data_IF_872600977741
#
_entry.id   IF_872600977741
#
_cell.length_a   1.000
_cell.length_b   1.000
_cell.length_c   1.000
_cell.angle_alpha   90.00
_cell.angle_beta   90.00
_cell.angle_gamma   90.00
#
_symmetry.space_group_name_H-M   'P 1'
#
loop_
_entity.id
_entity.type
_entity.pdbx_description
1 polymer ?
#
# COMPACT_ATOMS: atom_id res chain seq x y z
N UNK A 1 -11.69 -2.04 -7.76
CA UNK A 1 -10.37 -2.62 -7.85
C UNK A 1 -9.72 -2.80 -6.78
N UNK A 2 -8.96 -3.89 -7.12
CA UNK A 2 -7.86 -3.74 -5.90
C UNK A 2 -6.54 -3.20 -5.99
N UNK A 3 -6.24 -2.21 -5.18
CA UNK A 3 -4.96 -1.29 -5.51
C UNK A 3 -4.27 -1.58 -4.10
N UNK A 4 -2.98 -1.93 -4.43
CA UNK A 4 -1.91 -2.58 -3.45
C UNK A 4 -0.72 -1.17 -3.40
N UNK A 5 -0.66 -0.76 -2.62
CA UNK A 5 0.54 0.46 -2.34
C UNK A 5 1.27 0.49 -1.58
N UNK A 6 2.63 0.32 -2.31
CA UNK A 6 4.26 -0.46 -2.20
C UNK A 6 4.84 0.69 -1.20
N UNK A 7 5.11 0.33 0.14
CA UNK A 7 5.50 2.36 0.79
C UNK A 7 4.65 2.89 0.92
N UNK A 8 3.41 2.67 1.08
CA UNK A 8 1.94 3.57 1.12
C UNK A 8 1.60 4.21 2.29
N UNK A 9 2.70 4.26 3.38
CA UNK A 9 3.13 4.61 5.02
C UNK A 9 3.54 6.48 4.95
N UNK A 10 3.74 6.64 3.41
CA UNK A 10 4.28 8.40 3.20
C UNK A 10 3.14 9.11 3.13
N UNK A 11 3.21 10.11 2.55
CA UNK A 11 2.62 11.22 2.35
C UNK A 11 2.09 10.78 1.24
N UNK A 12 2.49 10.22 -0.20
CA UNK A 12 2.15 10.03 -1.04
C UNK A 12 1.01 8.76 -1.46
N UNK A 13 1.30 7.71 -0.25
CA UNK A 13 0.60 6.59 0.02
C UNK A 13 -0.93 6.81 1.01
N UNK A 14 -0.43 7.93 1.62
CA UNK A 14 -1.67 8.03 2.43
C UNK A 14 -2.82 8.86 1.12
N UNK A 15 -1.90 9.89 0.76
CA UNK A 15 -2.86 10.75 -0.29
C UNK A 15 -3.75 10.03 -1.78
N UNK A 16 -3.26 9.16 -2.28
CA UNK A 16 -3.57 8.38 -3.07
C UNK A 16 -4.67 7.19 -2.57
N UNK A 17 -4.23 6.85 -1.51
CA UNK A 17 -4.87 5.24 -1.33
C UNK A 17 -6.03 5.90 0.16
N UNK A 18 -6.04 7.02 0.33
CA UNK A 18 -7.68 8.05 1.20
C UNK A 18 -8.27 8.62 -0.37
N UNK A 19 -7.98 8.91 -1.16
CA UNK A 19 -8.30 9.28 -2.56
C UNK A 19 -9.39 8.41 -3.30
N UNK A 20 -8.15 6.59 -3.60
CA UNK A 20 -9.25 5.44 -4.24
C UNK A 20 -10.03 5.18 -3.00
N UNK A 21 -9.74 5.07 -1.91
CA UNK A 21 -10.96 4.52 -1.34
C UNK A 21 -12.11 4.93 -1.13
N UNK A 22 -12.13 6.58 -0.94
CA UNK A 22 -13.19 7.38 -1.45
C UNK A 22 -13.91 7.63 -2.67
N UNK A 23 -13.17 6.78 -3.90
CA UNK A 23 -13.77 6.64 -5.06
C UNK A 23 -14.47 5.18 -5.28
N UNK A 24 -14.53 4.37 -4.30
CA UNK A 24 -14.82 2.85 -3.97
C UNK A 24 -13.80 2.15 -4.52
N UNK A 25 -12.59 2.03 -4.71
CA UNK A 25 -11.31 1.05 -4.82
C UNK A 25 -11.10 0.63 -3.03
N UNK A 26 -10.95 -1.01 -3.07
CA UNK A 26 -10.49 -1.88 -2.26
C UNK A 26 -9.18 -1.48 -2.27
N UNK A 27 -8.15 -0.91 -1.07
CA UNK A 27 -7.30 -0.34 -1.09
C UNK A 27 -6.15 -1.25 -0.17
N UNK A 28 -5.23 -1.53 0.17
CA UNK A 28 -3.92 -2.18 0.86
C UNK A 28 -2.73 -1.04 0.48
N UNK A 29 -2.44 -1.14 2.22
CA UNK A 29 -1.86 0.10 2.35
C UNK A 29 -0.65 -0.82 2.94
N UNK A 30 1.05 -0.94 2.10
CA UNK A 30 2.26 -1.90 2.19
C UNK A 30 2.48 -1.09 2.81
N UNK A 31 3.93 -1.65 4.01
CA UNK A 31 4.72 -1.38 4.53
C UNK A 31 5.98 -2.48 4.30
N UNK A 32 7.37 -2.06 4.79
CA UNK A 32 8.29 -2.80 5.23
C UNK A 32 8.30 -4.00 6.37
N UNK A 33 7.63 -3.17 7.64
CA UNK A 33 7.05 -3.70 8.47
C UNK A 33 5.68 -3.87 8.45
N UNK A 34 4.77 -5.10 8.91
CA UNK A 34 3.85 -5.47 8.55
C UNK A 34 2.74 -4.46 9.79
N UNK A 35 3.41 -4.27 10.97
CA UNK A 35 2.85 -3.47 11.93
C UNK A 35 2.47 -2.01 11.62
N UNK A 36 3.56 -1.42 10.93
CA UNK A 36 3.49 -0.11 10.79
C UNK A 36 2.54 0.01 9.29
N UNK A 37 1.94 -1.13 8.66
CA UNK A 37 1.15 -1.12 7.08
C UNK A 37 -0.65 -0.68 8.25
N UNK A 38 -0.39 -2.01 8.81
CA UNK A 38 -1.57 -1.98 9.54
C UNK A 38 -2.20 -0.91 10.38
N UNK A 39 -1.08 -0.20 11.40
CA UNK A 39 -1.41 0.98 11.86
C UNK A 39 -1.55 1.91 11.13
N UNK A 40 -0.91 2.21 9.62
CA UNK A 40 -1.26 3.71 9.08
C UNK A 40 -2.40 3.51 8.44
N UNK A 41 -2.79 2.32 7.42
CA UNK A 41 -4.12 2.03 7.58
C UNK A 41 -5.40 2.81 8.63
N UNK A 42 -5.13 2.00 9.82
CA UNK A 42 -6.23 2.49 10.78
C UNK A 42 -6.09 3.44 10.78
N UNK A 43 -5.12 4.43 11.28
CA UNK A 43 -4.98 5.86 11.29
C UNK A 43 -5.92 6.55 10.17
N UNK A 44 -5.37 6.37 9.13
CA UNK A 44 -6.36 7.11 8.13
C UNK A 44 -7.44 6.47 7.87
N UNK A 45 -7.86 5.69 7.82
CA UNK A 45 -9.22 4.93 7.77
C UNK A 45 -10.00 5.92 8.82
N UNK A 46 -9.72 6.09 9.99
CA UNK A 46 -10.17 6.76 11.32
C UNK A 46 -10.29 8.16 10.69
N UNK A 47 -9.22 8.74 10.32
CA UNK A 47 -9.22 10.18 9.90
C UNK A 47 -9.74 10.56 8.57
N UNK A 48 -10.44 9.71 8.03
CA UNK A 48 -10.97 10.12 6.48
C UNK A 48 -12.10 9.43 6.55
N UNK A 49 -12.45 8.60 7.26
CA UNK A 49 -13.68 8.37 7.54
C UNK A 49 -14.08 7.03 5.84
N UNK A 50 -12.98 6.19 5.58
CA UNK A 50 -12.78 5.38 4.70
C UNK A 50 -12.29 4.20 5.11
N UNK A 51 -11.97 2.62 4.29
CA UNK A 51 -11.81 1.68 4.86
C UNK A 51 -10.84 1.47 3.92
N UNK A 52 -9.30 1.55 4.73
CA UNK A 52 -8.40 0.91 4.15
C UNK A 52 -7.79 -0.33 5.05
N UNK A 53 -7.21 -1.88 4.36
CA UNK A 53 -6.53 -2.15 4.98
C UNK A 53 -5.37 -2.00 4.72
N UNK A 54 -4.10 -3.07 5.66
CA UNK A 54 -3.18 -2.51 5.81
C UNK A 54 -2.15 -4.06 6.13
N UNK A 55 -0.60 -3.75 5.76
CA UNK A 55 0.22 -4.96 5.84
C UNK A 55 1.63 -4.96 6.31
N UNK A 56 2.20 -5.97 5.56
CA UNK A 56 3.46 -6.07 4.66
C UNK A 56 3.63 -5.55 3.31
N UNK A 57 4.40 -5.36 2.49
CA UNK A 57 4.71 -5.02 1.13
C UNK A 57 3.95 -5.73 0.26
N UNK A 58 4.55 -7.17 0.53
CA UNK A 58 4.51 -9.06 0.07
C UNK A 58 2.69 -8.85 -0.15
N UNK A 59 2.02 -8.48 1.26
CA UNK A 59 0.49 -9.04 1.23
C UNK A 59 -0.21 -7.95 0.63
N UNK A 60 0.87 -6.72 0.19
CA UNK A 60 0.20 -5.33 -0.68
C UNK A 60 -0.13 -6.04 -2.19
N UNK A 61 0.82 -6.88 -2.44
CA UNK A 61 1.09 -7.27 -3.86
C UNK A 61 0.21 -8.55 -4.29
N UNK A 62 -0.05 -9.34 -3.04
CA UNK A 62 -1.15 -10.48 -3.22
C UNK A 62 -2.38 -9.92 -3.51
N UNK A 63 -2.65 -8.61 -2.82
CA UNK A 63 -3.85 -8.45 -2.52
C UNK A 63 -4.57 -7.45 -4.05
N UNK A 64 -3.60 -6.76 -4.84
CA UNK A 64 -3.77 -6.25 -5.52
C UNK A 64 -4.03 -6.29 -6.70
N UNK A 65 -5.25 -5.84 -8.19
CA UNK A 65 -4.97 -6.47 -9.68
C UNK A 65 -4.26 -4.73 -9.81
N UNK A 66 -3.81 -3.84 -9.64
CA UNK A 66 -2.89 -2.42 -9.59
C UNK A 66 -2.10 -1.84 -8.31
N UNK A 67 -0.84 -2.55 -8.56
CA UNK A 67 0.37 -2.04 -7.69
C UNK A 67 1.12 -0.70 -7.78
N UNK A 68 1.18 0.04 -6.65
CA UNK A 68 1.59 1.04 -6.67
C UNK A 68 2.68 1.61 -6.16
N UNK A 69 4.32 1.76 -6.36
CA UNK A 69 5.29 2.08 -5.74
C UNK A 69 5.58 3.42 -5.06
N UNK A 70 5.56 3.61 -4.32
CA UNK A 70 5.84 5.31 -3.16
C UNK A 70 7.01 4.99 -2.47
N UNK A 71 7.77 4.28 -2.80
CA UNK A 71 8.95 4.61 -2.13
C UNK A 71 10.25 5.59 -2.72
N UNK A 72 11.10 6.17 -2.10
CA UNK A 72 11.83 6.88 -2.62
C UNK A 72 12.80 5.81 -3.32
N UNK A 73 13.08 6.61 -4.82
CA UNK A 73 14.05 6.00 -6.11
C UNK A 73 15.09 5.55 -5.30
N UNK A 74 16.31 5.81 -3.98
CA UNK A 74 17.03 4.60 -3.16
C UNK A 74 16.54 3.55 -3.07
N UNK A 75 15.36 3.89 -2.51
CA UNK A 75 14.93 2.26 -1.99
C UNK A 75 14.23 1.80 -3.49
N UNK A 76 13.96 1.62 -4.55
CA UNK A 76 13.32 1.08 -5.71
C UNK A 76 13.62 -0.41 -5.85
N UNK A 77 15.33 -0.82 -6.23
CA UNK A 77 15.92 -1.62 -6.60
C UNK A 77 15.71 -2.65 -5.35
N UNK A 78 15.90 -2.34 -4.11
CA UNK A 78 15.27 -3.84 -3.10
C UNK A 78 13.98 -3.86 -2.32
N UNK A 79 13.34 -2.75 -3.07
CA UNK A 79 11.36 -3.13 -2.54
C UNK A 79 11.71 -3.84 -3.75
N UNK A 80 11.79 -3.69 -5.35
CA UNK A 80 11.35 -4.79 -6.14
C UNK A 80 11.96 -5.67 -5.80
N UNK A 81 13.30 -6.19 -5.66
CA UNK A 81 13.79 -7.74 -5.29
C UNK A 81 13.21 -8.34 -4.02
N UNK A 82 12.32 -7.60 -3.26
CA UNK A 82 11.68 -7.96 -2.27
C UNK A 82 10.57 -8.42 -2.55
N UNK A 83 9.91 -7.89 -3.59
CA UNK A 83 8.31 -8.25 -4.00
C UNK A 83 7.90 -9.27 -5.30
N UNK A 84 9.08 -8.94 -5.80
CA UNK A 84 9.54 -9.97 -7.52
C UNK A 84 8.70 -10.77 -7.81
N UNK A 85 8.52 -12.13 -6.91
CA UNK A 85 7.67 -13.31 -6.83
C UNK A 85 6.54 -13.12 -6.54
N UNK A 86 5.69 -11.83 -5.99
CA UNK A 86 4.11 -11.41 -6.35
C UNK A 86 3.95 -11.16 -7.30
N UNK A 87 4.88 -10.34 -8.33
CA UNK A 87 4.45 -10.00 -9.45
C UNK A 87 4.49 -10.67 -10.32
N UNK A 88 3.73 -11.03 -11.55
CA UNK A 88 3.81 -11.99 -12.53
C UNK A 88 4.35 -10.98 -13.79
N UNK A 89 4.62 -11.71 -14.92
CA UNK A 89 5.57 -11.11 -15.82
C UNK A 89 4.33 -10.35 -16.84
#
# INVERSE_FOLDING_TARGET
>A
MKIGIVGGTGREGRGLGVRWAKAGHDVFIGSRQAEKGISKAAEFSQEFGVTLQGGDNVAACNHAELIVVTVPYSAHRATFESVKDEVGD
#
